data_IF_697184204162
#
_entry.id   IF_697184204162
#
_cell.length_a   1.000
_cell.length_b   1.000
_cell.length_c   1.000
_cell.angle_alpha   90.00
_cell.angle_beta   90.00
_cell.angle_gamma   90.00
#
_symmetry.space_group_name_H-M   'P 1'
#
loop_
_entity.id
_entity.type
_entity.pdbx_description
1 polymer ?
#
# COMPACT_ATOMS: atom_id res chain seq x y z
N UNK A 1 -13.41 -18.65 -20.79
CA UNK A 1 -12.43 -17.35 -21.39
C UNK A 1 -11.59 -16.83 -20.25
N UNK A 2 -10.52 -16.96 -20.15
CA UNK A 2 -9.85 -16.12 -18.65
C UNK A 2 -9.61 -14.86 -19.43
N UNK A 3 -10.45 -13.82 -18.87
CA UNK A 3 -10.47 -12.31 -18.73
C UNK A 3 -8.58 -11.45 -18.86
N UNK A 4 -8.08 -12.39 -18.11
CA UNK A 4 -6.96 -12.00 -18.15
C UNK A 4 -5.31 -12.24 -19.21
N UNK A 5 -6.02 -13.40 -20.19
CA UNK A 5 -5.13 -13.73 -21.05
C UNK A 5 -5.73 -13.04 -22.17
N UNK A 6 -6.92 -12.16 -22.22
CA UNK A 6 -7.23 -11.50 -23.70
C UNK A 6 -6.54 -9.97 -23.18
N UNK A 7 -6.32 -9.56 -22.56
CA UNK A 7 -5.69 -8.34 -21.45
C UNK A 7 -4.23 -8.32 -21.98
N UNK A 8 -3.60 -9.95 -21.62
CA UNK A 8 -2.07 -9.88 -22.48
C UNK A 8 -1.73 -10.26 -23.79
N UNK A 9 -2.97 -10.92 -24.26
CA UNK A 9 -3.13 -10.61 -25.76
C UNK A 9 -2.65 -9.13 -26.77
N UNK A 10 -4.18 -8.29 -25.91
CA UNK A 10 -4.22 -6.99 -26.56
C UNK A 10 -3.18 -5.86 -25.90
N UNK A 11 -2.28 -5.67 -24.90
CA UNK A 11 -1.79 -5.29 -23.82
C UNK A 11 0.04 -5.37 -24.02
N UNK A 12 0.29 -6.78 -24.37
CA UNK A 12 1.53 -7.49 -23.57
C UNK A 12 2.65 -6.94 -22.03
N UNK A 13 3.26 -6.48 -22.76
CA UNK A 13 3.94 -6.13 -21.09
C UNK A 13 3.19 -5.39 -20.89
N UNK A 14 2.29 -4.51 -21.44
CA UNK A 14 1.63 -3.52 -20.56
C UNK A 14 0.15 -3.70 -19.96
N UNK A 15 -0.01 -4.86 -20.17
CA UNK A 15 -1.01 -5.75 -19.19
C UNK A 15 -0.65 -5.42 -17.56
N UNK A 16 -1.89 -5.17 -16.98
CA UNK A 16 -1.82 -4.78 -15.55
C UNK A 16 -1.65 -6.68 -15.03
N UNK A 17 -1.09 -6.87 -14.13
CA UNK A 17 -1.43 -8.23 -13.59
C UNK A 17 -2.98 -9.19 -13.16
N UNK A 18 -2.85 -10.18 -13.08
CA UNK A 18 -4.20 -10.67 -12.68
C UNK A 18 -4.95 -10.83 -11.89
N UNK A 19 -4.27 -10.17 -10.84
CA UNK A 19 -4.88 -9.67 -9.26
C UNK A 19 -6.15 -8.71 -9.52
N UNK A 20 -5.38 -7.31 -10.34
CA UNK A 20 -6.32 -6.60 -10.66
C UNK A 20 -7.04 -6.82 -11.14
N UNK A 21 -7.02 -7.82 -12.43
CA UNK A 21 -8.02 -7.96 -13.61
C UNK A 21 -8.97 -8.26 -13.32
N UNK A 22 -9.24 -9.62 -11.99
CA UNK A 22 -9.84 -10.56 -11.57
C UNK A 22 -11.09 -9.85 -10.32
N UNK A 23 -10.36 -8.57 -9.87
CA UNK A 23 -10.76 -7.51 -8.94
C UNK A 23 -11.70 -6.85 -9.92
N UNK A 24 -11.44 -6.38 -10.93
CA UNK A 24 -12.50 -5.82 -11.57
C UNK A 24 -13.74 -6.26 -12.19
N UNK A 25 -13.46 -7.77 -12.81
CA UNK A 25 -14.32 -8.41 -13.18
C UNK A 25 -15.18 -8.58 -12.06
N UNK A 26 -14.76 -8.82 -11.01
CA UNK A 26 -15.92 -9.23 -9.94
C UNK A 26 -16.75 -8.32 -9.62
N UNK A 27 -16.32 -7.00 -9.56
CA UNK A 27 -16.79 -6.09 -9.49
C UNK A 27 -18.08 -5.45 -10.53
N UNK A 28 -17.53 -5.85 -11.90
CA UNK A 28 -18.36 -5.74 -12.84
C UNK A 28 -19.42 -6.73 -13.12
N UNK A 29 -19.49 -7.94 -12.20
CA UNK A 29 -20.22 -8.63 -12.04
C UNK A 29 -21.43 -8.30 -11.28
N UNK A 30 -20.94 -7.68 -10.55
CA UNK A 30 -21.78 -7.03 -9.11
C UNK A 30 -22.72 -5.73 -9.55
N UNK A 31 -22.86 -5.19 -11.09
CA UNK A 31 -23.10 -4.42 -11.45
C UNK A 31 -22.45 -3.25 -11.25
N UNK A 32 -21.02 -2.99 -10.77
CA UNK A 32 -20.66 -1.83 -10.61
C UNK A 32 -20.02 -1.63 -11.81
N UNK A 33 -20.48 -0.93 -12.62
CA UNK A 33 -19.95 -0.31 -13.77
C UNK A 33 -19.06 1.07 -13.71
N UNK A 34 -18.95 1.54 -12.39
CA UNK A 34 -17.88 2.43 -12.62
C UNK A 34 -16.51 2.39 -13.05
N UNK A 35 -16.36 3.18 -14.04
CA UNK A 35 -14.76 3.09 -14.32
C UNK A 35 -13.64 3.91 -13.79
N UNK A 36 -14.31 5.09 -13.22
CA UNK A 36 -13.52 5.69 -11.88
C UNK A 36 -13.01 5.02 -10.39
N UNK A 37 -12.04 5.56 -10.15
CA UNK A 37 -11.48 5.05 -9.02
C UNK A 37 -12.53 5.83 -7.88
N UNK A 38 -12.36 5.01 -6.74
CA UNK A 38 -13.13 5.35 -5.32
C UNK A 38 -12.43 6.79 -4.85
N UNK A 39 -13.15 7.46 -4.29
CA UNK A 39 -12.54 8.35 -3.54
C UNK A 39 -11.59 7.64 -2.49
N UNK A 40 -10.21 8.09 -2.60
CA UNK A 40 -9.06 7.97 -1.74
C UNK A 40 -9.68 8.51 -0.35
N UNK A 41 -9.60 8.37 1.03
CA UNK A 41 -9.75 8.96 1.96
C UNK A 41 -8.32 9.44 2.13
N UNK A 42 -8.76 10.60 2.40
CA UNK A 42 -7.73 11.67 2.70
C UNK A 42 -7.16 11.68 4.31
N UNK A 43 -7.98 10.63 5.17
CA UNK A 43 -7.06 10.47 6.54
C UNK A 43 -5.97 9.83 6.43
N UNK A 44 -4.79 10.80 7.00
CA UNK A 44 -3.47 10.02 6.87
C UNK A 44 -3.75 8.79 7.40
N UNK A 45 -2.97 7.82 7.17
CA UNK A 45 -2.76 6.77 7.72
C UNK A 45 -2.07 6.63 9.12
N UNK A 46 -2.30 6.64 10.00
CA UNK A 46 -1.79 6.85 11.81
C UNK A 46 -0.37 5.48 11.69
N UNK A 47 1.04 6.05 10.49
CA UNK A 47 2.29 4.99 10.68
C UNK A 47 2.00 4.90 12.06
N UNK A 48 1.75 4.07 13.08
CA UNK A 48 2.48 3.17 14.46
C UNK A 48 3.91 3.15 13.86
N UNK A 49 5.06 4.45 14.22
CA UNK A 49 6.34 3.91 14.03
C UNK A 49 6.46 3.88 15.44
N UNK A 50 6.92 2.40 15.59
CA UNK A 50 7.46 2.08 16.87
C UNK A 50 8.52 3.03 17.56
N UNK A 51 8.52 3.54 18.92
CA UNK A 51 9.52 4.33 19.08
C UNK A 51 10.62 3.59 19.07
N UNK A 52 11.56 3.23 18.55
CA UNK A 52 12.60 2.93 19.21
C UNK A 52 13.66 3.71 20.29
N UNK A 53 13.02 3.36 21.02
CA UNK A 53 13.73 3.46 22.63
C UNK A 53 15.59 4.41 21.97
N UNK A 54 15.25 6.03 22.11
CA UNK A 54 16.24 6.74 22.46
C UNK A 54 16.82 5.62 23.92
N UNK A 55 18.09 5.68 23.34
CA UNK A 55 19.10 5.34 24.22
C UNK A 55 19.72 6.22 25.39
N UNK A 56 18.98 6.30 25.99
CA UNK A 56 19.60 7.76 27.15
C UNK A 56 20.82 7.54 27.53
N UNK A 57 22.00 8.19 26.82
CA UNK A 57 23.09 7.84 27.67
C UNK A 57 22.71 8.85 28.92
N UNK A 58 23.15 8.40 29.78
CA UNK A 58 23.97 9.09 30.98
C UNK A 58 25.35 9.78 30.92
N UNK A 59 25.53 10.80 30.72
CA UNK A 59 26.38 10.96 31.01
C UNK A 59 26.39 11.77 32.37
N UNK A 60 27.25 10.90 33.26
CA UNK A 60 27.34 10.87 34.94
C UNK A 60 27.89 12.05 34.97
N UNK A 61 27.18 13.29 35.95
CA UNK A 61 27.64 14.28 36.66
C UNK A 61 28.68 13.44 37.63
N UNK A 62 30.52 13.57 37.35
CA UNK A 62 31.47 13.47 38.06
C UNK A 62 32.09 14.89 38.36
N UNK A 63 31.70 15.15 39.29
CA UNK A 63 32.46 16.10 39.90
C UNK A 63 33.77 15.62 40.89
N UNK A 64 35.25 15.66 40.33
CA UNK A 64 36.26 15.14 40.98
C UNK A 64 36.92 16.33 41.59
N UNK A 65 36.96 16.79 43.00
CA UNK A 65 37.76 17.78 43.89
C UNK A 65 39.18 16.91 43.98
N UNK A 66 40.33 17.91 43.10
CA UNK A 66 41.95 17.13 44.09
C UNK A 66 42.07 18.89 43.94
#
# INVERSE_FOLDING_TARGET
>A
MECHSEVVKALGNNALLYHPVARWVGKFQQERVSNSDEKRSRQPLSVHVPSSRSSQMKTDDGCYKS
#
